data_IF_744975742390
#
_entry.id   IF_744975742390
#
_cell.length_a   1.000
_cell.length_b   1.000
_cell.length_c   1.000
_cell.angle_alpha   90.00
_cell.angle_beta   90.00
_cell.angle_gamma   90.00
#
_symmetry.space_group_name_H-M   'P 1'
#
loop_
_entity.id
_entity.type
_entity.pdbx_description
1 polymer ?
#
# COMPACT_ATOMS: atom_id res chain seq x y z
N UNK A 1 -12.32 7.00 -39.42
CA UNK A 1 -12.34 6.66 -38.36
C UNK A 1 -11.09 7.34 -38.00
N UNK A 2 -11.40 8.37 -36.97
CA UNK A 2 -10.31 9.99 -36.59
C UNK A 2 -9.60 8.87 -35.45
N UNK A 3 -8.72 8.05 -35.49
CA UNK A 3 -7.42 7.76 -34.55
C UNK A 3 -7.42 8.92 -33.28
N UNK A 4 -7.40 8.95 -31.94
CA UNK A 4 -6.97 10.36 -31.29
C UNK A 4 -5.65 9.63 -30.74
N UNK A 5 -4.66 9.33 -31.00
CA UNK A 5 -3.64 8.97 -30.76
C UNK A 5 -2.81 9.43 -29.65
N UNK A 6 -3.26 11.07 -29.62
CA UNK A 6 -2.70 11.83 -28.56
C UNK A 6 -3.88 11.23 -26.86
N UNK A 7 -4.87 10.81 -26.84
CA UNK A 7 -5.58 10.30 -25.63
C UNK A 7 -4.40 8.62 -25.34
N UNK A 8 -4.13 7.97 -26.37
CA UNK A 8 -3.41 6.63 -25.84
C UNK A 8 -1.96 7.42 -25.56
N UNK A 9 -1.53 7.87 -25.85
CA UNK A 9 -0.09 8.60 -25.24
C UNK A 9 0.07 9.01 -24.24
N UNK A 10 -1.05 9.69 -24.05
CA UNK A 10 -1.47 10.29 -22.26
C UNK A 10 -1.81 8.91 -21.10
N UNK A 11 -2.60 7.97 -21.57
CA UNK A 11 -2.93 6.72 -20.95
C UNK A 11 -1.57 6.01 -20.94
N UNK A 12 -0.74 5.65 -21.68
CA UNK A 12 0.59 5.25 -21.89
C UNK A 12 1.33 5.48 -20.81
N UNK A 13 1.64 7.09 -20.73
CA UNK A 13 2.25 7.89 -19.95
C UNK A 13 1.89 8.26 -18.65
N UNK A 14 0.37 8.05 -18.24
CA UNK A 14 -0.18 8.09 -16.98
C UNK A 14 -0.25 6.48 -15.82
N UNK A 15 -0.12 5.53 -16.85
CA UNK A 15 0.34 4.15 -16.53
C UNK A 15 1.96 3.97 -16.33
N UNK A 16 2.78 4.19 -17.11
CA UNK A 16 4.17 4.75 -17.05
C UNK A 16 4.44 5.23 -15.68
N UNK A 17 3.87 6.64 -15.11
CA UNK A 17 4.33 6.67 -13.99
C UNK A 17 3.57 5.89 -12.72
N UNK A 18 2.30 5.16 -12.96
CA UNK A 18 2.06 4.52 -11.78
C UNK A 18 2.68 3.36 -11.57
N UNK A 19 3.23 2.84 -12.44
CA UNK A 19 4.35 1.50 -12.92
C UNK A 19 5.51 2.23 -11.54
N UNK A 20 6.18 3.31 -11.75
CA UNK A 20 6.73 3.78 -10.99
C UNK A 20 6.97 4.03 -9.52
N UNK A 21 5.41 4.55 -9.11
CA UNK A 21 4.52 4.64 -7.68
C UNK A 21 4.41 3.37 -7.05
N UNK A 22 3.99 2.86 -7.99
CA UNK A 22 3.53 0.82 -7.16
C UNK A 22 4.98 0.33 -7.20
N UNK A 23 6.27 0.47 -7.91
CA UNK A 23 7.42 0.15 -7.65
C UNK A 23 8.10 0.88 -6.24
N UNK A 24 8.30 2.15 -5.92
CA UNK A 24 8.58 2.52 -4.58
C UNK A 24 7.34 2.25 -3.64
N UNK A 25 6.01 2.15 -4.09
CA UNK A 25 5.34 1.45 -2.43
C UNK A 25 6.13 -0.18 -2.49
N UNK A 26 6.30 -0.90 -3.24
CA UNK A 26 7.00 -1.78 -3.21
C UNK A 26 7.75 -2.06 -2.60
N UNK A 27 9.45 -0.80 -2.63
CA UNK A 27 10.53 -0.57 -1.78
C UNK A 27 10.34 -0.34 -0.56
N UNK A 28 9.22 0.36 -0.47
CA UNK A 28 8.91 0.61 1.43
C UNK A 28 7.78 -0.39 2.00
N UNK A 29 7.42 -1.18 1.24
CA UNK A 29 6.72 -2.56 1.71
C UNK A 29 7.89 -3.60 2.29
N UNK A 30 8.98 -4.10 1.38
CA UNK A 30 10.26 -4.16 1.55
C UNK A 30 10.69 -3.70 2.89
N UNK A 31 11.18 -2.78 3.07
CA UNK A 31 11.68 -1.90 3.91
C UNK A 31 10.92 -2.17 5.74
N UNK A 32 9.56 -2.23 5.39
CA UNK A 32 8.57 -2.34 6.54
C UNK A 32 8.71 -4.13 7.16
N UNK A 33 8.87 -4.87 5.84
CA UNK A 33 8.70 -6.59 5.75
C UNK A 33 9.99 -6.40 6.46
N UNK A 34 11.19 -5.80 6.35
CA UNK A 34 12.88 -6.27 7.07
C UNK A 34 12.63 -5.48 8.54
N UNK A 35 11.95 -4.61 8.23
CA UNK A 35 12.13 -3.68 10.25
C UNK A 35 10.96 -4.37 11.01
N UNK A 36 10.53 -5.16 10.62
CA UNK A 36 9.33 -6.53 11.36
C UNK A 36 9.96 -7.45 11.62
N UNK A 37 11.03 -8.07 11.05
CA UNK A 37 11.47 -8.79 10.77
C UNK A 37 12.85 -8.75 12.01
N UNK A 38 13.29 -8.31 11.67
CA UNK A 38 14.21 -7.02 12.61
C UNK A 38 13.65 -6.78 14.05
N UNK A 39 12.86 -6.64 14.45
CA UNK A 39 12.24 -5.96 15.39
C UNK A 39 12.33 -4.69 15.55
N UNK A 40 12.77 -3.66 14.37
CA UNK A 40 12.86 -2.41 14.80
C UNK A 40 11.88 -1.51 14.73
N UNK A 41 11.65 -0.13 14.90
CA UNK A 41 11.36 0.58 14.61
C UNK A 41 10.21 0.93 12.96
N UNK A 42 9.20 0.68 12.88
CA UNK A 42 8.31 0.52 11.68
C UNK A 42 7.64 1.89 11.14
N UNK A 43 7.66 2.94 12.09
CA UNK A 43 6.94 4.23 12.10
C UNK A 43 7.10 5.00 10.72
N UNK A 44 8.26 4.90 10.21
CA UNK A 44 9.16 5.53 9.30
C UNK A 44 8.52 5.30 8.08
N UNK A 45 8.52 4.25 8.38
CA UNK A 45 8.55 2.56 6.88
C UNK A 45 6.93 2.88 6.56
N UNK A 46 6.02 2.58 7.56
CA UNK A 46 4.54 2.57 7.15
C UNK A 46 4.19 4.05 6.74
N UNK A 47 4.70 5.51 7.45
CA UNK A 47 4.41 6.38 6.63
C UNK A 47 4.68 6.52 5.20
N UNK A 48 6.09 6.23 4.89
CA UNK A 48 6.44 6.41 3.71
C UNK A 48 5.63 5.59 2.50
N UNK A 49 5.84 4.27 3.28
CA UNK A 49 4.67 3.33 2.54
C UNK A 49 3.13 4.09 2.34
N UNK A 50 2.29 4.62 3.35
CA UNK A 50 1.23 5.30 3.22
C UNK A 50 0.76 6.59 2.42
N UNK A 51 2.75 7.20 2.19
CA UNK A 51 2.38 8.25 1.23
C UNK A 51 2.68 8.27 0.01
N UNK A 52 3.39 6.82 -0.56
CA UNK A 52 3.40 6.02 -2.08
C UNK A 52 2.06 4.96 -1.83
N UNK A 53 0.59 5.27 -1.20
CA UNK A 53 -0.50 4.86 -1.62
C UNK A 53 -1.25 5.73 -1.81
N UNK A 54 -1.50 6.81 -1.58
CA UNK A 54 -2.16 8.33 -1.35
C UNK A 54 -1.61 8.85 -2.95
N UNK A 55 -0.13 8.64 -3.35
CA UNK A 55 0.22 9.47 -4.48
C UNK A 55 -0.49 8.18 -5.61
N UNK A 56 -0.66 7.37 -5.88
CA UNK A 56 -1.23 5.87 -6.51
C UNK A 56 -2.81 6.73 -6.49
N UNK A 57 -3.10 6.86 -5.31
CA UNK A 57 -4.64 6.68 -5.79
C UNK A 57 -4.87 8.35 -6.33
N UNK A 58 -4.22 9.20 -6.36
CA UNK A 58 -4.14 10.56 -6.84
C UNK A 58 -4.07 10.02 -8.43
N UNK A 59 -3.37 9.66 -8.65
CA UNK A 59 -3.06 8.96 -10.32
C UNK A 59 -4.38 8.04 -10.61
N UNK A 60 -4.67 6.95 -10.30
CA UNK A 60 -5.46 6.43 -10.64
C UNK A 60 -7.02 7.10 -10.71
N UNK A 61 -7.57 8.55 -10.40
CA UNK A 61 -8.04 9.07 -10.20
C UNK A 61 -8.06 10.08 -11.53
N UNK A 62 -7.04 10.40 -11.90
CA UNK A 62 -6.98 11.08 -13.15
C UNK A 62 -6.82 10.18 -13.91
N UNK A 63 -6.13 8.89 -14.04
CA UNK A 63 -6.48 7.71 -15.02
C UNK A 63 -7.81 7.19 -15.12
N UNK A 64 -8.74 7.44 -14.75
CA UNK A 64 -9.83 6.70 -14.44
C UNK A 64 -10.84 7.53 -15.41
N UNK A 65 -10.72 8.99 -15.57
CA UNK A 65 -11.16 10.35 -16.51
C UNK A 65 -10.51 9.93 -17.43
N UNK A 66 -9.40 9.15 -17.95
CA UNK A 66 -8.85 9.06 -19.40
C UNK A 66 -9.27 8.24 -19.61
N UNK A 67 -9.38 7.03 -18.76
CA UNK A 67 -10.32 5.47 -19.10
C UNK A 67 -11.49 5.79 -19.89
N UNK A 68 -12.20 6.99 -19.11
CA UNK A 68 -13.53 7.11 -19.51
C UNK A 68 -13.40 7.61 -20.76
N UNK A 69 -12.49 9.07 -20.86
CA UNK A 69 -12.68 9.37 -22.94
C UNK A 69 -12.27 8.44 -23.22
N UNK A 70 -11.70 7.73 -23.11
CA UNK A 70 -11.17 6.93 -24.10
C UNK A 70 -12.07 5.24 -24.52
N UNK A 71 -12.96 4.85 -23.29
CA UNK A 71 -14.12 4.23 -23.52
C UNK A 71 -14.80 4.63 -24.65
N UNK A 72 -15.48 6.18 -24.54
CA UNK A 72 -16.62 7.10 -25.39
C UNK A 72 -16.23 7.22 -26.71
N UNK A 73 -14.72 7.10 -27.02
CA UNK A 73 -14.41 7.37 -28.25
C UNK A 73 -14.13 6.04 -29.31
N UNK A 74 -14.49 5.01 -28.18
CA UNK A 74 -15.05 3.54 -29.33
C UNK A 74 -13.71 2.79 -29.37
N UNK A 75 -12.25 3.11 -29.62
CA UNK A 75 -11.40 3.16 -30.16
C UNK A 75 -10.45 1.93 -29.31
N UNK A 76 -10.07 1.01 -29.87
CA UNK A 76 -9.53 -0.50 -29.51
C UNK A 76 -8.34 0.17 -29.24
N UNK A 77 -7.52 -0.50 -28.05
CA UNK A 77 -5.82 -0.34 -27.68
C UNK A 77 -5.06 -0.45 -28.60
N UNK A 78 -4.08 -0.01 -28.69
CA UNK A 78 -2.77 -0.39 -30.09
C UNK A 78 -2.39 -1.22 -28.84
N UNK A 79 -0.94 -1.84 -29.76
CA UNK A 79 -0.07 -2.69 -29.16
C UNK A 79 0.73 -1.87 -28.04
N UNK A 80 1.33 -0.84 -27.57
CA UNK A 80 1.43 -0.35 -26.96
C UNK A 80 0.91 -0.05 -25.57
N UNK A 81 -0.27 0.35 -26.08
CA UNK A 81 -1.30 0.59 -24.55
C UNK A 81 -1.36 -0.34 -24.25
N UNK A 82 -1.69 -2.07 -24.60
CA UNK A 82 -2.01 -3.11 -24.43
C UNK A 82 -0.60 -3.74 -23.82
N UNK A 83 0.55 -3.63 -23.83
CA UNK A 83 1.66 -3.71 -23.24
C UNK A 83 1.52 -3.05 -21.92
N UNK A 84 1.93 -1.95 -21.92
CA UNK A 84 1.71 -1.12 -20.57
C UNK A 84 0.99 -1.31 -19.52
N UNK A 85 -0.29 -1.79 -20.12
CA UNK A 85 -1.22 -2.25 -19.00
C UNK A 85 -1.35 -3.32 -18.68
N UNK A 86 -0.17 -4.45 -19.45
CA UNK A 86 0.53 -5.82 -19.14
C UNK A 86 1.20 -5.77 -17.58
N UNK A 87 2.16 -4.58 -18.32
CA UNK A 87 3.18 -3.47 -17.36
C UNK A 87 2.51 -3.58 -15.59
N UNK A 88 1.64 -3.06 -15.77
CA UNK A 88 0.94 -2.55 -14.67
C UNK A 88 0.19 -3.24 -13.95
N UNK A 89 -0.28 -4.29 -14.52
CA UNK A 89 -0.60 -5.09 -14.00
C UNK A 89 -0.24 -6.65 -13.34
N UNK A 90 1.26 -6.74 -13.73
CA UNK A 90 2.48 -7.22 -13.44
C UNK A 90 2.68 -6.52 -12.26
N UNK A 91 2.86 -5.64 -12.45
CA UNK A 91 3.91 -4.53 -11.09
C UNK A 91 2.13 -4.39 -9.65
N UNK A 92 1.40 -4.67 -10.38
CA UNK A 92 0.19 -4.40 -9.26
C UNK A 92 0.06 -5.89 -8.70
N UNK A 93 0.07 -6.74 -9.52
CA UNK A 93 0.23 -8.34 -8.53
C UNK A 93 1.35 -8.49 -7.73
N UNK A 94 2.70 -7.56 -8.04
CA UNK A 94 3.70 -8.04 -6.84
C UNK A 94 3.81 -7.18 -5.70
N UNK A 95 2.84 -5.81 -5.87
CA UNK A 95 2.61 -4.98 -4.76
C UNK A 95 1.48 -5.85 -3.60
N UNK A 96 0.57 -6.70 -4.65
CA UNK A 96 -0.42 -7.27 -3.45
C UNK A 96 0.04 -8.44 -2.76
N UNK A 97 0.99 -8.88 -4.04
CA UNK A 97 2.00 -10.37 -3.17
C UNK A 97 3.04 -9.93 -1.82
N UNK A 98 3.95 -8.37 -2.12
CA UNK A 98 4.54 -7.81 -1.13
C UNK A 98 3.71 -7.13 0.30
N UNK A 99 2.56 -6.61 -0.12
CA UNK A 99 1.83 -6.37 0.90
C UNK A 99 0.93 -7.39 2.48
N UNK A 100 0.75 -8.13 1.64
CA UNK A 100 0.04 -9.60 1.74
C UNK A 100 1.13 -10.85 2.99
N UNK A 101 2.22 -10.08 2.72
CA UNK A 101 3.66 -10.97 3.40
C UNK A 101 4.11 -9.78 4.71
N UNK A 102 3.83 -8.79 4.50
CA UNK A 102 4.25 -7.56 5.01
C UNK A 102 2.71 -7.40 6.36
N UNK A 103 1.83 -8.06 5.95
CA UNK A 103 0.41 -7.63 6.97
C UNK A 103 0.65 -9.12 7.53
N UNK A 104 0.54 -10.18 6.98
CA UNK A 104 1.31 -11.61 7.82
C UNK A 104 2.08 -11.56 8.75
N UNK A 105 3.28 -10.65 8.57
CA UNK A 105 4.27 -10.60 9.40
C UNK A 105 4.04 -9.85 11.04
N UNK A 106 3.04 -8.64 10.47
CA UNK A 106 2.64 -7.57 11.36
C UNK A 106 1.65 -8.03 12.25
N UNK A 107 0.68 -8.95 11.61
CA UNK A 107 -0.56 -9.41 12.57
C UNK A 107 0.84 -10.61 13.61
N UNK A 108 1.35 -11.29 13.30
CA UNK A 108 2.11 -12.62 13.47
C UNK A 108 2.79 -11.79 15.00
N UNK A 109 3.90 -10.98 14.36
CA UNK A 109 4.12 -10.18 15.49
C UNK A 109 3.37 -9.43 17.00
N UNK A 110 2.00 -8.61 16.34
CA UNK A 110 0.91 -8.21 17.38
C UNK A 110 0.20 -8.98 17.94
N UNK A 111 0.54 -10.10 17.52
CA UNK A 111 0.03 -11.70 18.06
C UNK A 111 0.66 -12.09 19.37
N UNK A 112 2.13 -12.00 18.70
CA UNK A 112 3.09 -12.47 19.90
C UNK A 112 3.31 -11.21 20.86
N UNK A 113 3.09 -9.79 20.80
CA UNK A 113 3.00 -8.98 21.61
C UNK A 113 1.52 -8.64 23.04
N UNK A 114 0.81 -9.76 22.14
CA UNK A 114 -0.57 -9.43 22.63
C UNK A 114 -0.26 -10.34 24.50
N UNK A 115 0.50 -11.23 24.90
CA UNK A 115 0.04 -11.84 26.33
C UNK A 115 0.79 -10.60 27.20
N UNK A 116 2.21 -10.48 26.92
CA UNK A 116 3.22 -9.29 27.56
C UNK A 116 2.04 -7.95 27.71
N UNK A 117 0.95 -7.54 26.40
CA UNK A 117 0.40 -6.37 27.38
C UNK A 117 -0.12 -6.51 28.42
N UNK A 118 -1.23 -8.15 27.96
CA UNK A 118 -2.46 -8.48 28.91
C UNK A 118 -2.07 -8.36 30.51
N UNK A 119 -0.55 -9.00 30.09
CA UNK A 119 0.64 -9.03 31.69
C UNK A 119 0.21 -7.66 32.40
N UNK A 120 0.95 -6.89 31.35
CA UNK A 120 1.22 -5.34 31.81
C UNK A 120 0.18 -5.17 33.14
N UNK A 121 -1.28 -5.05 31.26
CA UNK A 121 -2.78 -4.70 31.97
C UNK A 121 -3.03 -4.67 33.59
N UNK A 122 -2.59 -6.07 33.80
CA UNK A 122 -3.38 -7.04 35.09
C UNK A 122 -2.35 -6.16 36.33
N UNK A 123 -0.94 -6.52 35.76
CA UNK A 123 0.19 -5.99 36.86
C UNK A 123 -0.47 -4.29 37.53
N UNK A 124 -0.69 -3.69 36.16
CA UNK A 124 -1.52 -2.05 36.63
C UNK A 124 -2.63 -2.05 37.54
N UNK A 125 -3.55 -3.07 36.91
CA UNK A 125 -5.13 -3.20 37.57
C UNK A 125 -5.62 -3.49 39.27
N UNK A 126 -3.94 -4.44 39.25
CA UNK A 126 -3.86 -4.32 40.57
C UNK A 126 -2.97 -3.79 41.42
N UNK A 127 -2.38 -2.64 40.76
CA UNK A 127 -1.95 -1.51 41.76
C UNK A 127 -2.43 -0.90 42.01
N UNK A 128 -3.07 -0.30 41.01
CA UNK A 128 -4.59 0.65 41.61
C UNK A 128 -5.70 0.13 42.33
N UNK A 129 -5.68 -0.86 42.68
CA UNK A 129 -6.52 -1.67 43.73
C UNK A 129 -6.02 -1.49 44.98
N UNK A 130 -4.35 -1.98 44.90
CA UNK A 130 -3.86 -1.86 46.53
C UNK A 130 -4.19 -0.40 47.06
N UNK A 131 -3.51 0.39 45.96
CA UNK A 131 -3.58 1.63 46.34
C UNK A 131 -5.25 2.47 46.84
N UNK A 132 -6.20 2.28 46.29
CA UNK A 132 -7.50 2.62 46.56
C UNK A 132 -8.02 2.00 47.75
N UNK A 133 -7.25 0.77 48.52
CA UNK A 133 -7.83 -0.26 49.39
C UNK A 133 -7.11 0.73 50.84
N UNK A 134 -5.54 1.63 50.46
CA UNK A 134 -5.05 1.65 51.36
C UNK A 134 -5.36 2.87 51.95
N UNK A 135 -6.15 3.78 51.44
CA UNK A 135 -6.59 4.95 51.86
C UNK A 135 -7.66 5.17 52.44
N UNK A 136 -8.74 4.11 52.23
CA UNK A 136 -9.99 3.96 53.37
C UNK A 136 -9.53 3.50 54.41
#
# INVERSE_FOLDING_TARGET
MNSHPEIEDELCRHYQLQVVHFQRAMQACETVTRALREQADVHDAVAQLNSQLDEIAVLETATRKLQHRWRRSGQKPGLHLNATIRDVAEVVKRLIDCLDVAETLARRSRDALRPAIAHSNRVEQMRQAYQQTSDG
#
